data_IF_527846206607
#
_entry.id   IF_527846206607
#
_cell.length_a   1.000
_cell.length_b   1.000
_cell.length_c   1.000
_cell.angle_alpha   90.00
_cell.angle_beta   90.00
_cell.angle_gamma   90.00
#
_symmetry.space_group_name_H-M   'P 1'
#
loop_
_entity.id
_entity.type
_entity.pdbx_description
1 polymer ?
#
# COMPACT_ATOMS: atom_id res chain seq x y z
N UNK A 1 -19.78 -14.33 -2.77
CA UNK A 1 -18.22 -14.33 -2.84
C UNK A 1 -17.91 -14.56 -1.39
N UNK A 2 -16.86 -15.43 -1.33
CA UNK A 2 -15.81 -16.10 -0.09
C UNK A 2 -15.53 -14.51 0.68
N UNK A 3 -15.38 -13.92 1.68
CA UNK A 3 -15.01 -12.86 1.88
C UNK A 3 -13.79 -12.27 2.00
N UNK A 4 -13.42 -11.25 1.60
CA UNK A 4 -12.24 -10.73 1.45
C UNK A 4 -10.95 -10.75 2.47
N UNK A 5 -9.83 -11.47 1.99
CA UNK A 5 -8.82 -11.57 2.63
C UNK A 5 -8.31 -9.95 3.04
N UNK A 6 -7.89 -9.35 2.61
CA UNK A 6 -7.30 -8.08 2.60
C UNK A 6 -8.42 -6.76 3.33
N UNK A 7 -8.71 -6.63 4.15
CA UNK A 7 -9.92 -5.61 5.02
C UNK A 7 -9.78 -3.99 4.26
N UNK A 8 -8.27 -4.12 4.02
CA UNK A 8 -8.30 -2.53 3.23
C UNK A 8 -8.87 -2.54 1.65
N UNK A 9 -9.17 -4.05 1.22
CA UNK A 9 -9.56 -3.93 -0.03
C UNK A 9 -10.84 -3.92 -0.12
N UNK A 10 -11.33 -4.86 1.00
CA UNK A 10 -12.99 -4.42 1.26
C UNK A 10 -13.40 -3.53 1.69
N UNK A 11 -12.26 -2.37 2.23
CA UNK A 11 -12.99 -1.64 2.44
C UNK A 11 -13.18 -0.29 1.36
N UNK A 12 -12.20 -0.48 0.49
CA UNK A 12 -11.89 0.90 -0.25
C UNK A 12 -13.03 0.22 -1.46
N UNK A 13 -13.13 -0.94 -1.82
CA UNK A 13 -14.10 -1.63 -2.96
C UNK A 13 -15.10 -1.21 -2.20
N UNK A 14 -15.62 -0.97 -1.16
CA UNK A 14 -16.93 -0.34 -0.58
C UNK A 14 -16.86 1.15 -0.54
N UNK A 15 -16.33 1.97 -0.86
CA UNK A 15 -15.93 3.49 -1.20
C UNK A 15 -15.53 4.19 0.10
N UNK A 16 -15.17 3.04 0.84
CA UNK A 16 -14.59 3.91 2.55
C UNK A 16 -13.49 4.13 2.40
N UNK A 17 -12.83 5.33 3.18
CA UNK A 17 -11.52 5.39 3.58
C UNK A 17 -11.10 4.75 4.77
N UNK A 18 -9.95 3.85 4.43
CA UNK A 18 -8.47 2.92 4.95
C UNK A 18 -7.87 4.61 6.19
N UNK A 19 -7.67 3.77 7.52
CA UNK A 19 -6.89 4.46 7.92
C UNK A 19 -5.43 3.53 8.34
N UNK A 20 -3.72 4.05 8.67
CA UNK A 20 -3.01 2.99 8.81
C UNK A 20 -2.40 3.80 9.73
N UNK A 21 -1.14 3.00 10.53
CA UNK A 21 -0.46 3.15 11.53
C UNK A 21 0.97 2.69 10.96
N UNK A 22 1.73 2.76 11.81
CA UNK A 22 3.36 2.13 11.28
C UNK A 22 3.92 3.88 10.55
N UNK A 23 4.97 3.71 10.20
CA UNK A 23 5.86 4.48 9.47
C UNK A 23 7.05 4.42 8.51
N UNK A 24 7.38 5.18 8.05
CA UNK A 24 8.17 4.82 6.53
C UNK A 24 9.84 4.67 7.37
N UNK A 25 10.00 5.31 8.37
CA UNK A 25 10.74 4.70 8.89
C UNK A 25 11.67 3.49 9.98
N UNK A 26 10.68 2.82 9.62
CA UNK A 26 10.38 1.21 10.43
C UNK A 26 9.17 0.90 11.14
N UNK A 27 9.24 -0.26 11.53
CA UNK A 27 8.42 -1.03 12.73
C UNK A 27 8.89 -1.69 13.39
N UNK A 28 8.73 -2.22 14.25
CA UNK A 28 9.19 -3.41 15.61
C UNK A 28 8.59 -4.73 14.88
N UNK A 29 9.34 -4.95 14.08
CA UNK A 29 9.39 -6.77 13.74
C UNK A 29 9.65 -7.70 14.39
N UNK A 30 8.65 -7.97 15.44
CA UNK A 30 9.19 -8.69 16.67
C UNK A 30 7.75 -9.80 16.31
N UNK A 31 7.54 -11.33 17.04
CA UNK A 31 6.30 -11.62 17.51
C UNK A 31 5.41 -11.15 18.55
N UNK A 32 5.91 -10.36 19.57
CA UNK A 32 5.64 -10.13 20.50
C UNK A 32 4.65 -8.74 20.13
N UNK A 33 5.06 -8.23 19.59
CA UNK A 33 4.68 -6.66 18.70
C UNK A 33 3.67 -7.04 17.85
N UNK A 34 3.61 -8.34 17.04
CA UNK A 34 2.86 -8.73 15.68
C UNK A 34 1.66 -9.20 17.14
N UNK A 35 2.17 -9.94 17.84
CA UNK A 35 0.45 -10.15 19.04
C UNK A 35 -0.47 -8.93 19.68
N UNK A 36 0.53 -7.63 19.81
CA UNK A 36 -0.21 -6.56 20.45
C UNK A 36 -0.93 -5.77 18.87
N UNK A 37 -0.13 -5.72 17.69
CA UNK A 37 -0.68 -5.18 17.10
C UNK A 37 -1.72 -6.12 16.22
N UNK A 38 -2.59 -7.27 16.37
CA UNK A 38 -3.20 -8.27 16.01
C UNK A 38 -4.67 -7.18 16.26
N UNK A 39 -4.62 -6.61 16.95
CA UNK A 39 -5.25 -5.76 17.61
C UNK A 39 -5.84 -4.30 17.80
N UNK A 40 -5.35 -3.81 16.73
CA UNK A 40 -4.52 -2.57 16.48
C UNK A 40 -6.37 -1.65 15.82
N UNK A 41 -6.46 -0.76 16.05
CA UNK A 41 -7.49 0.45 15.56
C UNK A 41 -7.60 0.63 14.05
N UNK A 42 -6.02 0.31 13.46
CA UNK A 42 -5.97 0.44 12.37
C UNK A 42 -6.65 -0.54 11.25
N UNK A 43 -7.12 0.31 10.02
CA UNK A 43 -7.53 -1.00 8.85
C UNK A 43 -5.98 -1.69 8.27
N UNK A 44 -5.09 -0.60 7.72
CA UNK A 44 -3.96 -1.71 7.71
C UNK A 44 -2.52 -0.81 8.48
N UNK A 45 -1.74 -2.03 8.76
CA UNK A 45 -0.09 -1.43 9.24
C UNK A 45 1.26 -1.12 8.34
N UNK A 46 1.13 0.01 8.38
CA UNK A 46 2.41 -0.10 7.32
C UNK A 46 3.62 0.02 7.43
N UNK A 47 4.73 -1.37 6.83
CA UNK A 47 5.95 -1.74 7.57
C UNK A 47 7.29 -0.84 6.74
N UNK A 48 7.44 0.12 7.29
CA UNK A 48 8.80 0.97 6.42
C UNK A 48 9.92 0.32 6.84
N UNK A 49 10.61 -0.16 5.41
CA UNK A 49 11.52 -0.63 5.04
C UNK A 49 12.49 0.30 4.08
N UNK A 50 11.67 1.53 3.46
CA UNK A 50 12.62 2.69 2.72
C UNK A 50 13.79 3.38 3.62
N UNK A 51 13.03 3.78 4.78
CA UNK A 51 13.80 4.14 5.77
C UNK A 51 14.51 3.28 7.13
N UNK A 52 13.80 2.31 7.13
CA UNK A 52 14.01 1.21 7.98
C UNK A 52 14.90 -0.25 8.26
N UNK A 53 14.75 -0.84 8.81
CA UNK A 53 15.59 -2.28 8.34
C UNK A 53 14.84 -3.08 7.13
N UNK A 54 15.50 -3.66 6.33
CA UNK A 54 15.24 -4.32 5.65
C UNK A 54 15.24 -6.10 6.04
N UNK A 55 14.11 -6.46 7.23
CA UNK A 55 14.30 -7.05 8.00
C UNK A 55 13.20 -8.23 7.42
N UNK A 56 13.70 -9.19 7.03
CA UNK A 56 12.80 -10.83 6.71
C UNK A 56 12.34 -11.26 7.75
N UNK A 57 13.34 -11.50 8.65
CA UNK A 57 13.18 -12.49 9.74
C UNK A 57 12.30 -12.10 10.61
N UNK A 58 12.68 -10.61 10.90
CA UNK A 58 11.58 -10.15 11.80
C UNK A 58 10.29 -9.73 11.15
N UNK A 59 9.79 -9.57 10.03
CA UNK A 59 8.82 -9.69 9.43
C UNK A 59 7.97 -10.81 9.40
N UNK A 60 8.65 -12.06 9.31
CA UNK A 60 8.15 -13.23 9.22
C UNK A 60 7.82 -13.53 11.04
N UNK A 61 8.26 -13.19 11.89
CA UNK A 61 8.31 -13.67 13.31
C UNK A 61 6.76 -12.56 13.50
N UNK A 62 6.75 -11.33 13.11
CA UNK A 62 5.98 -10.60 13.27
C UNK A 62 4.42 -11.13 12.61
N UNK A 63 4.54 -11.11 11.52
CA UNK A 63 3.24 -11.82 10.90
C UNK A 63 2.83 -13.19 11.73
N UNK A 64 3.61 -13.59 12.22
CA UNK A 64 3.06 -14.94 13.30
C UNK A 64 2.33 -14.26 13.82
N UNK A 65 3.06 -13.23 14.93
CA UNK A 65 2.66 -13.21 15.94
C UNK A 65 0.87 -12.39 15.71
N UNK A 66 0.87 -11.55 15.16
CA UNK A 66 -0.54 -11.46 14.07
C UNK A 66 -1.62 -12.58 13.70
N UNK A 67 -1.02 -13.83 13.39
CA UNK A 67 -2.10 -14.68 13.31
C UNK A 67 -2.37 -15.45 14.74
N UNK A 68 -1.75 -15.77 15.36
CA UNK A 68 -1.33 -16.42 17.01
C UNK A 68 -2.57 -15.89 17.56
N UNK A 69 -2.37 -14.06 17.77
CA UNK A 69 -3.22 -13.48 18.37
C UNK A 69 -4.61 -13.02 17.80
N UNK A 70 -4.84 -13.52 16.05
CA UNK A 70 -5.84 -12.96 15.53
C UNK A 70 -7.12 -13.78 16.20
N UNK A 71 -8.47 -13.93 15.16
CA UNK A 71 -8.40 -12.61 14.39
C UNK A 71 -8.70 -11.31 15.02
N UNK A 72 -8.84 -10.34 13.88
CA UNK A 72 -9.39 -9.27 14.29
C UNK A 72 -10.54 -8.41 14.59
N UNK A 73 -11.01 -7.81 14.87
CA UNK A 73 -12.51 -7.72 15.04
C UNK A 73 -13.41 -7.71 14.29
N UNK A 74 -13.20 -7.09 13.02
CA UNK A 74 -13.62 -7.54 11.96
C UNK A 74 -13.50 -8.77 11.46
N UNK A 75 -13.15 -10.09 11.99
CA UNK A 75 -13.36 -11.34 11.67
C UNK A 75 -12.18 -11.76 11.03
N UNK A 76 -11.22 -10.56 9.99
CA UNK A 76 -10.00 -10.86 9.48
C UNK A 76 -9.09 -11.57 10.26
N UNK A 77 -8.41 -12.39 8.73
CA UNK A 77 -7.31 -13.23 9.84
C UNK A 77 -6.39 -12.51 10.92
N UNK A 78 -5.65 -11.54 9.82
CA UNK A 78 -4.57 -10.78 10.78
C UNK A 78 -5.08 -9.26 10.22
N UNK A 79 -4.73 -8.12 10.80
CA UNK A 79 -4.69 -6.83 9.80
C UNK A 79 -3.88 -6.84 8.49
N UNK A 80 -4.62 -6.00 7.82
CA UNK A 80 -3.84 -5.87 6.46
C UNK A 80 -2.55 -4.98 6.57
N UNK A 81 -1.44 -5.78 5.99
CA UNK A 81 0.08 -5.38 6.15
C UNK A 81 0.54 -4.85 4.97
N UNK A 82 1.26 -3.71 4.97
CA UNK A 82 1.45 -3.42 3.56
C UNK A 82 3.04 -3.05 3.97
N UNK A 83 3.86 -3.26 2.63
CA UNK A 83 5.58 -3.02 2.93
C UNK A 83 6.12 -1.85 2.34
N UNK A 84 6.52 -0.88 2.94
CA UNK A 84 6.84 0.29 1.73
C UNK A 84 8.59 -0.08 1.76
N UNK A 85 9.05 0.05 0.51
CA UNK A 85 9.71 -0.57 -0.44
C UNK A 85 11.59 0.12 -0.20
N UNK A 86 12.57 -0.39 -0.09
CA UNK A 86 14.01 0.54 -0.17
C UNK A 86 13.72 0.78 -1.65
N UNK A 87 13.71 0.12 -2.68
CA UNK A 87 13.68 -0.09 -3.83
C UNK A 87 12.95 1.52 -4.82
N UNK A 88 13.78 2.20 -5.52
CA UNK A 88 13.24 3.15 -6.09
C UNK A 88 12.86 2.95 -7.19
N UNK A 89 11.10 3.68 -8.14
CA UNK A 89 10.73 3.32 -8.71
C UNK A 89 10.93 4.13 -10.24
N UNK A 90 12.48 4.61 -10.13
CA UNK A 90 13.20 5.38 -11.01
C UNK A 90 12.92 5.07 -12.55
N UNK A 91 13.27 3.82 -13.03
CA UNK A 91 12.88 2.92 -14.34
C UNK A 91 12.82 1.91 -13.95
N UNK A 92 12.79 1.02 -15.15
CA UNK A 92 12.63 -0.33 -15.39
C UNK A 92 13.72 -1.28 -15.35
N UNK A 93 14.85 -1.05 -15.35
CA UNK A 93 16.24 -1.56 -15.07
C UNK A 93 16.15 -1.77 -13.70
N UNK A 94 15.98 -0.77 -12.90
CA UNK A 94 16.14 -0.68 -11.08
C UNK A 94 15.27 -1.47 -10.94
N UNK A 95 14.13 -1.56 -11.25
CA UNK A 95 12.55 -2.27 -10.78
C UNK A 95 13.13 -3.81 -10.73
N UNK A 96 13.52 -4.27 -12.50
CA UNK A 96 13.94 -5.75 -12.96
C UNK A 96 14.67 -5.85 -11.91
N UNK A 97 16.58 -5.39 -11.15
CA UNK A 97 17.12 -5.90 -10.96
C UNK A 97 16.93 -5.97 -9.23
N UNK A 98 16.18 -5.44 -8.98
CA UNK A 98 15.53 -5.58 -7.47
C UNK A 98 14.50 -6.40 -7.24
N UNK A 99 14.07 -7.12 -8.13
CA UNK A 99 12.10 -7.56 -7.99
C UNK A 99 12.58 -8.96 -7.16
N UNK A 100 13.59 -9.40 -6.49
CA UNK A 100 14.01 -10.33 -5.72
C UNK A 100 12.96 -9.61 -4.49
N UNK A 101 13.46 -8.54 -3.87
CA UNK A 101 12.62 -7.68 -2.83
C UNK A 101 11.27 -7.57 -2.63
N UNK A 102 10.47 -7.66 -3.72
CA UNK A 102 9.24 -7.99 -3.66
C UNK A 102 9.03 -9.39 -3.28
N UNK A 103 9.89 -10.24 -4.63
CA UNK A 103 9.49 -11.62 -4.18
C UNK A 103 9.46 -12.01 -2.37
N UNK A 104 10.82 -11.80 -1.76
CA UNK A 104 11.29 -11.96 -0.49
C UNK A 104 9.54 -11.23 0.35
N UNK A 105 9.50 -10.57 0.20
CA UNK A 105 8.48 -9.50 1.06
C UNK A 105 6.77 -10.52 0.96
N UNK A 106 6.65 -10.60 -0.48
CA UNK A 106 5.45 -11.57 -0.96
C UNK A 106 5.35 -12.83 -0.02
N UNK A 107 6.86 -13.55 -0.41
CA UNK A 107 7.21 -14.76 0.09
C UNK A 107 6.68 -14.51 1.56
N UNK A 108 6.59 -13.33 2.56
CA UNK A 108 6.22 -13.44 4.16
C UNK A 108 4.37 -13.06 4.37
N UNK A 109 3.75 -13.33 3.28
CA UNK A 109 2.15 -13.39 3.05
C UNK A 109 1.68 -11.95 3.57
N UNK A 110 2.65 -11.20 2.98
CA UNK A 110 1.57 -9.51 3.44
C UNK A 110 0.77 -9.36 2.35
N UNK A 111 0.06 -8.22 2.59
CA UNK A 111 -1.34 -8.02 1.46
C UNK A 111 -0.76 -6.79 0.57
N UNK A 112 0.27 -6.39 0.75
CA UNK A 112 0.42 -5.13 -0.43
C UNK A 112 2.26 -4.81 -0.14
N UNK A 113 2.23 -4.10 -0.84
CA UNK A 113 3.54 -3.11 -1.13
C UNK A 113 3.40 -2.06 -1.67
N UNK A 114 4.17 -0.65 -0.83
CA UNK A 114 3.86 0.82 -1.36
C UNK A 114 5.74 0.75 -1.89
N UNK A 115 5.33 1.27 -3.49
CA UNK A 115 6.64 1.65 -4.15
C UNK A 115 6.97 3.12 -3.87
N UNK A 116 8.58 3.39 -3.20
CA UNK A 116 8.65 4.55 -3.40
C UNK A 116 9.36 5.15 -5.02
N UNK A 117 9.80 6.45 -4.49
CA UNK A 117 10.08 7.03 -5.66
C UNK A 117 9.79 6.67 -6.84
N UNK A 118 8.52 6.51 -7.50
CA UNK A 118 7.83 6.11 -9.21
C UNK A 118 7.76 7.40 -9.63
N UNK A 119 9.05 7.03 -10.89
CA UNK A 119 8.87 8.08 -11.31
C UNK A 119 8.80 7.91 -13.31
N UNK A 120 8.62 6.69 -13.50
CA UNK A 120 8.05 6.20 -14.84
C UNK A 120 7.19 5.28 -14.88
N UNK A 121 6.26 4.76 -15.88
CA UNK A 121 5.38 4.05 -16.11
C UNK A 121 5.47 2.76 -16.24
N UNK A 122 7.42 2.75 -16.87
CA UNK A 122 8.07 1.38 -17.81
C UNK A 122 8.26 0.96 -15.77
N UNK A 123 8.72 1.66 -15.25
CA UNK A 123 8.93 0.95 -13.45
C UNK A 123 8.27 0.83 -13.03
N UNK A 124 6.80 1.57 -13.19
CA UNK A 124 5.63 1.29 -12.40
C UNK A 124 5.00 -0.28 -12.79
N UNK A 125 5.21 -0.27 -14.14
CA UNK A 125 4.88 -1.69 -14.93
C UNK A 125 5.24 -2.96 -14.32
N UNK A 126 6.91 -2.72 -14.60
CA UNK A 126 7.49 -3.40 -13.82
C UNK A 126 7.38 -4.21 -12.87
N UNK A 127 7.26 -3.59 -11.71
CA UNK A 127 6.54 -3.44 -10.33
C UNK A 127 5.23 -4.20 -10.34
N UNK A 128 4.33 -3.53 -11.29
CA UNK A 128 3.31 -5.17 -10.64
C UNK A 128 3.60 -5.93 -11.50
N UNK A 129 4.50 -5.99 -12.52
CA UNK A 129 4.41 -7.56 -13.53
C UNK A 129 5.07 -8.62 -12.44
N UNK A 130 6.49 -7.81 -11.29
CA UNK A 130 7.09 -8.76 -10.53
C UNK A 130 6.31 -9.13 -9.38
N UNK A 131 5.10 -8.23 -9.33
CA UNK A 131 4.25 -8.93 -7.82
C UNK A 131 3.33 -10.08 -8.44
N UNK A 132 2.72 -9.97 -9.60
CA UNK A 132 2.02 -10.95 -10.19
C UNK A 132 2.53 -12.40 -10.90
N UNK A 133 2.24 -13.57 -10.42
CA UNK A 133 2.35 -15.12 -11.18
C UNK A 133 1.96 -14.78 -12.56
N UNK A 134 2.83 -15.31 -13.38
CA UNK A 134 2.67 -15.97 -14.80
C UNK A 134 1.17 -16.36 -15.21
N UNK A 135 0.83 -17.03 -14.13
CA UNK A 135 -1.47 -17.58 -14.18
C UNK A 135 -2.21 -16.36 -14.60
N UNK A 136 -1.69 -15.03 -14.17
CA UNK A 136 -2.34 -13.96 -14.00
C UNK A 136 -2.65 -13.28 -15.72
N UNK A 137 -3.29 -13.71 -16.26
CA UNK A 137 -3.66 -12.57 -17.84
C UNK A 137 -4.30 -11.56 -17.94
N UNK A 138 -5.27 -10.95 -16.66
CA UNK A 138 -5.97 -9.95 -16.86
C UNK A 138 -4.68 -8.60 -16.92
N UNK A 139 -5.41 -7.94 -18.20
CA UNK A 139 -4.22 -6.86 -18.56
C UNK A 139 -3.03 -7.03 -19.52
N UNK A 140 -2.66 -8.27 -19.47
CA UNK A 140 -1.71 -8.65 -20.51
C UNK A 140 -2.35 -8.55 -21.54
N UNK A 141 -1.00 -7.79 -22.49
CA UNK A 141 -1.08 -6.76 -23.70
C UNK A 141 -1.82 -5.60 -23.25
N UNK A 142 -2.50 -5.52 -22.32
CA UNK A 142 -3.57 -4.27 -22.61
C UNK A 142 -2.52 -3.25 -21.44
N UNK A 143 -1.41 -2.74 -21.26
CA UNK A 143 -0.44 -2.11 -20.23
C UNK A 143 0.26 -3.09 -19.34
N UNK A 144 -0.04 -3.56 -19.76
CA UNK A 144 0.84 -4.80 -18.60
C UNK A 144 1.69 -6.50 -19.79
N UNK A 145 2.54 -6.65 -18.99
CA UNK A 145 2.93 -7.91 -19.47
C UNK A 145 3.10 -9.35 -19.23
N UNK A 146 3.26 -10.48 -18.79
CA UNK A 146 3.62 -11.46 -18.07
C UNK A 146 4.00 -11.07 -17.20
N UNK A 147 3.25 -11.31 -15.85
CA UNK A 147 3.82 -11.46 -14.43
C UNK A 147 4.99 -12.64 -14.06
N UNK A 148 6.30 -12.11 -13.34
CA UNK A 148 7.35 -12.56 -13.30
C UNK A 148 7.95 -13.23 -11.84
N UNK A 149 6.55 -13.41 -10.85
CA UNK A 149 6.72 -13.80 -9.75
C UNK A 149 6.62 -15.21 -9.76
N UNK A 150 8.53 -15.36 -9.20
CA UNK A 150 8.21 -17.15 -9.23
C UNK A 150 7.59 -17.79 -8.48
N UNK A 151 7.35 -19.37 -8.24
CA UNK A 151 6.68 -20.29 -7.32
C UNK A 151 7.73 -20.33 -6.64
N UNK A 152 7.31 -21.00 -5.49
CA UNK A 152 7.89 -21.63 -4.33
C UNK A 152 7.51 -21.03 -2.91
N UNK A 153 7.09 -19.74 -2.73
CA UNK A 153 6.76 -19.06 -1.74
C UNK A 153 5.80 -19.13 -1.14
N UNK A 154 4.82 -19.74 -2.05
CA UNK A 154 3.10 -20.11 -1.70
C UNK A 154 2.93 -21.31 -0.05
N UNK A 155 3.82 -22.12 0.24
CA UNK A 155 3.89 -22.74 1.58
C UNK A 155 4.29 -21.98 2.57
N UNK A 156 5.02 -20.84 3.03
CA UNK A 156 5.28 -19.34 3.65
C UNK A 156 4.30 -18.35 3.84
N UNK A 157 3.64 -18.20 2.35
CA UNK A 157 2.51 -16.93 2.28
C UNK A 157 1.47 -17.30 2.64
N UNK A 158 0.75 -18.49 2.08
CA UNK A 158 -0.70 -19.07 2.05
C UNK A 158 -0.86 -19.10 3.52
N UNK A 159 -0.10 -19.29 4.69
CA UNK A 159 -1.26 -19.99 5.98
C UNK A 159 -1.38 -18.66 6.89
N UNK A 160 -0.68 -17.35 6.06
CA UNK A 160 -0.71 -15.96 6.50
C UNK A 160 -1.99 -15.31 6.66
N UNK A 161 -2.63 -15.66 5.02
CA UNK A 161 -4.24 -15.90 4.42
C UNK A 161 -5.05 -16.58 4.68
N UNK A 162 -4.75 -17.64 5.72
CA UNK A 162 -5.53 -19.15 5.84
C UNK A 162 -5.91 -19.25 4.60
N UNK A 163 -4.72 -19.75 3.41
CA UNK A 163 -5.65 -20.64 2.11
C UNK A 163 -4.22 -21.75 2.15
N UNK A 164 -4.82 -22.88 1.21
CA UNK A 164 -4.15 -23.25 0.71
C UNK A 164 -3.03 -22.58 -0.81
N UNK A 165 -1.78 -23.35 -0.75
CA UNK A 165 -0.72 -22.78 -1.30
C UNK A 165 -1.30 -22.45 -2.82
N UNK A 166 -2.50 -23.11 -3.32
CA UNK A 166 -2.66 -23.12 -4.77
C UNK A 166 -3.97 -22.14 -4.76
N UNK A 167 -4.68 -21.57 -3.67
CA UNK A 167 -5.94 -20.90 -3.46
C UNK A 167 -4.94 -19.25 -3.16
N UNK A 168 -4.27 -19.20 -2.39
CA UNK A 168 -3.22 -18.43 -2.41
C UNK A 168 -2.85 -17.44 -3.75
N UNK A 169 -2.41 -18.40 -4.46
CA UNK A 169 -1.71 -18.52 -5.97
C UNK A 169 -2.54 -16.98 -6.88
N UNK A 170 -4.28 -18.05 -6.66
CA UNK A 170 -5.37 -17.67 -7.55
C UNK A 170 -5.94 -16.32 -6.99
N UNK A 171 -5.37 -16.28 -5.66
CA UNK A 171 -5.93 -14.67 -5.34
C UNK A 171 -4.49 -13.79 -4.86
N UNK A 172 -3.49 -14.05 -4.86
CA UNK A 172 -2.45 -13.21 -4.71
C UNK A 172 -1.69 -12.40 -6.22
N UNK A 173 -3.20 -11.72 -6.85
CA UNK A 173 -3.06 -10.75 -8.27
C UNK A 173 -3.42 -9.49 -7.56
N UNK A 174 -3.17 -8.34 -7.92
CA UNK A 174 -3.05 -6.96 -7.73
C UNK A 174 -5.04 -6.61 -7.80
N UNK A 175 -5.43 -5.98 -6.72
CA UNK A 175 -6.96 -5.14 -6.71
C UNK A 175 -6.25 -4.04 -6.88
N UNK A 176 -7.18 -3.03 -8.12
CA UNK A 176 -8.61 -3.60 -8.80
C UNK A 176 -8.15 -4.00 -10.21
N UNK A 177 -7.20 -4.58 -10.22
CA UNK A 177 -7.04 -4.58 -11.51
C UNK A 177 -7.72 -6.14 -11.95
N UNK A 178 -7.10 -7.39 -11.17
CA UNK A 178 -8.08 -8.36 -10.94
C UNK A 178 -9.71 -8.26 -9.75
N UNK A 179 -10.49 -7.97 -9.87
CA UNK A 179 -11.66 -8.03 -8.99
C UNK A 179 -11.86 -8.97 -7.59
N UNK A 180 -10.81 -10.20 -8.05
CA UNK A 180 -10.88 -11.09 -7.15
C UNK A 180 -9.23 -11.10 -6.76
N UNK A 181 -8.91 -10.00 -6.36
CA UNK A 181 -7.19 -9.92 -6.31
C UNK A 181 -7.31 -9.68 -4.71
N UNK A 182 -6.33 -10.00 -3.82
CA UNK A 182 -6.14 -9.45 -2.70
C UNK A 182 -4.82 -8.86 -2.69
N UNK A 183 -4.17 -8.52 -3.50
CA UNK A 183 -2.56 -7.58 -3.06
C UNK A 183 -3.38 -5.71 -3.28
N UNK A 184 -2.86 -5.54 -2.56
CA UNK A 184 -2.97 -3.83 -2.81
C UNK A 184 -1.88 -3.18 -2.77
N UNK A 185 -1.34 -2.59 -4.10
CA UNK A 185 -0.11 -1.98 -4.18
C UNK A 185 -0.12 -0.60 -4.62
N UNK A 186 0.86 -0.21 -4.39
CA UNK A 186 0.72 1.55 -4.37
C UNK A 186 1.95 2.14 -4.46
N UNK A 187 1.95 3.48 -4.84
CA UNK A 187 2.95 4.17 -5.44
C UNK A 187 3.40 5.64 -4.80
N UNK A 188 4.50 6.10 -4.44
CA UNK A 188 4.81 7.19 -3.74
C UNK A 188 5.80 8.17 -5.29
N UNK A 189 4.70 9.37 -5.16
CA UNK A 189 4.80 9.76 -6.29
C UNK A 189 5.95 11.58 -5.46
N UNK A 190 7.07 11.60 -5.33
CA UNK A 190 7.62 12.17 -4.51
C UNK A 190 9.10 12.76 -5.24
N UNK A 191 9.36 13.54 -6.44
CA UNK A 191 9.75 13.83 -6.91
C UNK A 191 9.56 14.93 -8.23
N UNK A 192 10.19 16.07 -8.34
CA UNK A 192 9.92 16.50 -9.51
C UNK A 192 9.48 15.57 -10.69
N UNK A 193 10.01 14.73 -10.95
CA UNK A 193 10.25 14.18 -12.27
C UNK A 193 8.58 13.02 -12.25
N UNK A 194 8.90 12.32 -10.68
CA UNK A 194 7.66 11.81 -10.72
C UNK A 194 6.02 12.54 -10.92
N UNK A 195 5.95 13.57 -10.17
CA UNK A 195 4.91 14.93 -10.62
C UNK A 195 4.87 14.98 -12.12
N UNK A 196 6.20 15.31 -12.87
CA UNK A 196 6.15 15.32 -14.26
C UNK A 196 5.32 14.12 -15.02
N UNK A 197 5.20 12.90 -14.99
CA UNK A 197 5.12 11.87 -15.34
C UNK A 197 3.91 11.13 -14.77
N UNK A 198 3.39 11.82 -14.00
CA UNK A 198 1.94 10.98 -12.54
C UNK A 198 1.09 10.41 -13.61
N UNK A 199 0.39 11.28 -14.79
CA UNK A 199 -0.54 10.61 -15.43
C UNK A 199 -0.11 9.49 -16.24
N UNK A 200 1.19 8.96 -16.77
CA UNK A 200 1.37 7.69 -17.34
C UNK A 200 1.65 6.96 -16.10
N UNK A 201 2.37 6.96 -15.23
CA UNK A 201 2.49 6.24 -14.10
C UNK A 201 0.94 5.99 -13.64
N UNK A 202 0.21 6.61 -13.35
CA UNK A 202 -0.88 6.38 -12.87
C UNK A 202 -2.21 6.05 -13.48
N UNK A 203 -1.73 5.83 -15.18
CA UNK A 203 -2.85 4.95 -15.87
C UNK A 203 -1.90 3.40 -16.06
N UNK A 204 -1.14 3.02 -15.46
CA UNK A 204 -0.43 2.01 -15.30
C UNK A 204 -1.59 1.00 -14.80
N UNK A 205 -2.46 -0.81 -15.33
CA UNK A 205 -3.22 -1.49 -14.77
C UNK A 205 -2.59 -1.82 -12.70
N UNK A 206 -3.31 -2.15 -12.22
CA UNK A 206 -2.57 -3.09 -10.86
C UNK A 206 -2.69 -2.30 -9.67
N UNK A 207 -1.97 -0.80 -9.73
CA UNK A 207 -1.98 0.23 -9.14
C UNK A 207 -3.44 0.58 -8.22
N UNK A 208 -3.69 0.46 -6.70
CA UNK A 208 -4.59 0.66 -5.81
C UNK A 208 -5.00 2.08 -5.35
N UNK A 209 -3.81 2.33 -4.89
CA UNK A 209 -3.53 3.78 -4.24
C UNK A 209 -1.92 4.50 -4.74
N UNK A 210 -2.33 5.70 -4.35
CA UNK A 210 -0.95 6.58 -4.39
C UNK A 210 -1.27 8.12 -3.40
N UNK A 211 0.20 8.12 -3.44
CA UNK A 211 0.52 9.28 -2.46
C UNK A 211 1.53 10.21 -3.08
N UNK A 212 1.14 11.53 -3.25
CA UNK A 212 2.15 12.47 -3.18
C UNK A 212 3.04 12.60 -1.65
N UNK A 213 4.32 12.18 -1.42
CA UNK A 213 4.89 11.97 -0.71
C UNK A 213 5.99 13.46 -0.55
N UNK A 214 5.20 14.18 0.88
CA UNK A 214 5.83 15.52 1.05
C UNK A 214 7.13 15.42 1.41
N UNK A 215 7.67 14.18 1.99
CA UNK A 215 9.21 14.59 3.13
C UNK A 215 9.77 15.00 1.71
N UNK A 216 10.18 13.73 0.92
CA UNK A 216 11.56 13.18 -0.37
C UNK A 216 11.23 14.88 -1.35
N UNK A 217 9.57 15.05 -1.78
CA UNK A 217 9.43 15.96 -2.71
C UNK A 217 9.53 17.14 -2.17
N UNK A 218 9.51 17.67 -1.05
CA UNK A 218 9.86 18.97 -0.14
C UNK A 218 11.66 19.27 -0.40
N UNK A 219 12.16 17.96 0.12
CA UNK A 219 13.83 17.76 0.23
C UNK A 219 14.29 18.03 -1.78
N UNK A 220 13.37 17.15 -2.89
CA UNK A 220 13.82 17.88 -3.75
C UNK A 220 13.80 19.46 -4.49
N UNK A 221 12.81 20.08 -3.44
CA UNK A 221 12.32 21.62 -3.69
C UNK A 221 13.25 22.13 -3.17
N UNK A 222 14.15 21.83 -2.43
CA UNK A 222 14.70 22.50 -1.28
C UNK A 222 14.77 22.88 0.05
N UNK A 223 13.38 22.07 0.66
CA UNK A 223 12.99 22.13 1.78
C UNK A 223 13.68 21.66 2.38
N UNK A 224 14.34 21.86 3.48
CA UNK A 224 15.19 21.44 4.94
C UNK A 224 14.03 20.80 5.72
N UNK A 225 13.13 21.33 5.95
CA UNK A 225 12.23 20.76 6.88
C UNK A 225 10.94 20.42 5.72
N UNK A 226 10.13 19.04 6.19
CA UNK A 226 9.07 18.64 5.92
C UNK A 226 7.72 19.43 5.13
N UNK A 227 7.35 19.84 4.42
CA UNK A 227 6.38 20.86 4.54
C UNK A 227 4.74 20.61 4.86
N UNK A 228 4.15 20.96 5.78
CA UNK A 228 3.23 20.67 6.56
C UNK A 228 1.78 21.38 5.68
N UNK A 229 0.93 20.50 5.92
CA UNK A 229 -0.47 21.65 4.78
C UNK A 229 -0.79 22.76 6.02
N UNK A 230 -1.19 24.01 5.38
CA UNK A 230 -1.39 24.28 3.85
C UNK A 230 0.50 23.98 3.43
N UNK A 231 1.07 23.64 1.88
CA UNK A 231 1.53 23.48 1.54
C UNK A 231 2.35 24.54 0.87
N UNK A 232 3.63 24.50 0.07
CA UNK A 232 4.08 26.07 -0.14
C UNK A 232 3.23 25.71 -1.39
N UNK A 233 3.08 26.83 -2.74
CA UNK A 233 2.39 26.88 -3.79
C UNK A 233 2.33 25.82 -4.60
N UNK A 234 4.10 25.74 -5.21
CA UNK A 234 4.63 24.13 -5.63
C UNK A 234 4.17 22.90 -5.36
N UNK A 235 4.07 22.58 -4.28
CA UNK A 235 3.72 21.37 -3.66
C UNK A 235 2.42 21.28 -3.56
N UNK A 236 1.76 22.09 -3.58
CA UNK A 236 0.03 22.69 -3.47
C UNK A 236 -0.18 22.30 -5.17
N UNK A 237 0.28 22.74 -6.24
CA UNK A 237 0.34 22.51 -7.23
C UNK A 237 0.82 20.80 -7.42
N UNK A 238 1.51 20.24 -7.35
CA UNK A 238 2.25 18.94 -7.23
C UNK A 238 1.52 18.31 -6.43
N UNK A 239 0.63 18.34 -5.41
CA UNK A 239 -0.69 17.34 -4.87
C UNK A 239 -2.03 17.62 -5.63
N UNK A 240 -2.16 18.67 -6.05
CA UNK A 240 -3.43 18.73 -6.78
C UNK A 240 -2.87 17.76 -8.10
N UNK A 241 -2.20 17.84 -8.64
CA UNK A 241 -1.87 17.26 -9.93
C UNK A 241 -2.22 15.47 -9.95
N UNK A 242 -1.18 15.56 -8.78
CA UNK A 242 -1.24 13.22 -8.29
C UNK A 242 -2.58 13.39 -7.82
N UNK A 243 -3.34 14.40 -7.28
CA UNK A 243 -4.96 14.11 -6.95
C UNK A 243 -5.69 13.80 -7.57
N UNK A 244 -5.62 14.88 -9.01
CA UNK A 244 -6.23 14.68 -9.82
C UNK A 244 -6.27 13.45 -10.78
N UNK A 245 -4.52 13.22 -10.99
CA UNK A 245 -4.31 11.66 -11.83
C UNK A 245 -5.17 10.51 -11.16
N UNK A 246 -4.92 10.17 -9.87
CA UNK A 246 -5.84 9.83 -8.98
C UNK A 246 -7.19 9.34 -9.40
N UNK A 247 -8.03 10.36 -9.29
CA UNK A 247 -9.22 9.84 -9.62
C UNK A 247 -9.79 10.51 -11.02
N UNK A 248 -9.15 10.31 -11.57
CA UNK A 248 -9.32 10.21 -13.74
C UNK A 248 -8.70 8.52 -13.57
N UNK A 249 -8.27 7.75 -12.64
CA UNK A 249 -7.89 6.44 -12.50
C UNK A 249 -8.51 5.93 -11.82
N UNK A 250 -9.85 6.42 -11.04
CA UNK A 250 -10.08 5.22 -9.79
C UNK A 250 -9.29 5.04 -9.03
N UNK A 251 -7.70 5.52 -8.89
CA UNK A 251 -6.88 5.44 -8.05
C UNK A 251 -7.06 5.91 -6.18
N UNK A 252 -7.07 4.77 -5.14
CA UNK A 252 -7.29 6.43 -3.83
C UNK A 252 -6.06 6.81 -3.52
N UNK A 253 -6.08 8.24 -3.35
CA UNK A 253 -5.50 9.38 -2.64
C UNK A 253 -4.82 8.82 -1.36
N UNK A 254 -3.50 9.05 -1.11
CA UNK A 254 -3.16 8.59 0.17
C UNK A 254 -3.06 10.29 0.71
N UNK A 255 -3.25 10.40 1.91
CA UNK A 255 -2.48 11.93 2.18
C UNK A 255 -2.50 11.97 3.79
N UNK A 256 -2.07 12.57 4.78
CA UNK A 256 -1.93 12.82 5.90
C UNK A 256 -3.09 13.28 6.38
N UNK A 257 -3.27 13.12 7.44
CA UNK A 257 -4.51 13.78 8.18
C UNK A 257 -4.51 14.13 9.59
N UNK A 258 -4.83 15.30 10.10
CA UNK A 258 -5.40 15.54 11.67
C UNK A 258 -6.98 15.03 12.05
N UNK A 259 -6.60 15.01 13.52
CA UNK A 259 -8.33 14.91 13.44
C UNK A 259 -9.27 16.09 13.06
N UNK A 260 -8.70 17.27 12.73
CA UNK A 260 -9.00 18.64 12.40
C UNK A 260 -9.67 18.71 10.98
N UNK A 261 -8.84 17.98 10.16
CA UNK A 261 -9.37 18.02 9.01
C UNK A 261 -9.45 16.83 8.11
N UNK A 262 -9.39 15.71 8.73
CA UNK A 262 -10.08 14.81 8.05
C UNK A 262 -11.07 14.53 7.90
N UNK A 263 -12.22 15.31 8.20
CA UNK A 263 -13.80 15.01 7.76
C UNK A 263 -13.41 15.81 6.00
N UNK A 264 -13.18 16.65 6.13
CA UNK A 264 -12.82 17.75 4.72
C UNK A 264 -11.98 16.92 4.05
N UNK A 265 -10.72 16.35 4.07
CA UNK A 265 -9.88 15.37 3.18
C UNK A 265 -10.81 14.30 2.56
N UNK A 266 -11.33 13.87 3.35
CA UNK A 266 -12.77 12.66 3.06
C UNK A 266 -13.59 13.41 2.09
N UNK A 267 -14.02 14.36 2.09
CA UNK A 267 -15.10 15.15 1.45
C UNK A 267 -14.94 15.25 0.24
N UNK A 268 -13.22 15.79 0.21
CA UNK A 268 -12.29 16.20 -1.13
C UNK A 268 -12.25 15.01 -1.85
N UNK A 269 -12.03 14.04 -1.30
CA UNK A 269 -11.81 12.53 -2.34
C UNK A 269 -10.92 11.66 -1.55
N UNK A 270 -10.13 12.38 -0.49
CA UNK A 270 -9.18 11.05 0.06
C UNK A 270 -9.36 9.76 0.21
N UNK A 271 -8.83 8.55 0.27
CA UNK A 271 -9.60 7.59 0.91
C UNK A 271 -8.48 6.80 1.18
N UNK A 272 -7.00 7.00 1.15
CA UNK A 272 -5.84 6.30 2.44
C UNK A 272 -5.37 7.36 3.07
N UNK A 273 -5.87 7.29 4.68
CA UNK A 273 -5.11 8.46 5.81
C UNK A 273 -4.29 8.01 6.18
N UNK A 274 -3.18 8.48 6.53
CA UNK A 274 -1.89 8.31 7.41
C UNK A 274 -2.01 9.41 8.30
N UNK A 275 -3.11 8.25 9.35
CA UNK A 275 -2.98 8.89 10.61
C UNK A 275 -2.64 8.32 12.02
N UNK A 276 -1.42 9.57 12.67
CA UNK A 276 -0.79 8.91 13.59
C UNK A 276 -1.86 8.25 14.97
N UNK A 277 -3.05 9.34 14.71
CA UNK A 277 -3.62 8.76 16.12
C UNK A 277 -5.06 8.34 15.92
N UNK A 278 -5.44 7.60 16.52
CA UNK A 278 -6.68 6.60 16.63
C UNK A 278 -7.85 7.93 16.47
N UNK A 279 -7.99 8.78 17.15
CA UNK A 279 -9.02 10.45 16.65
C UNK A 279 -9.79 10.68 15.79
N UNK A 280 -8.49 11.04 14.68
CA UNK A 280 -8.53 10.73 13.55
C UNK A 280 -8.98 10.09 13.01
N UNK A 281 -9.07 8.17 12.89
CA UNK A 281 -9.77 7.33 12.41
C UNK A 281 -11.04 7.35 13.04
N UNK A 282 -11.03 7.84 13.90
CA UNK A 282 -12.51 7.50 15.26
C UNK A 282 -13.40 8.65 14.02
N UNK A 283 -13.12 10.05 14.01
CA UNK A 283 -14.18 10.99 13.07
C UNK A 283 -14.34 10.69 11.89
N UNK A 284 -12.88 9.79 10.76
CA UNK A 284 -13.30 10.35 9.37
C UNK A 284 -14.49 8.23 9.55
N UNK A 285 -14.27 7.92 10.40
CA UNK A 285 -15.21 6.70 10.31
C UNK A 285 -17.05 7.25 11.19
N UNK A 286 -16.58 8.20 11.76
CA UNK A 286 -18.00 8.23 12.18
C UNK A 286 -18.59 9.55 10.94
N UNK A 287 -17.84 10.31 10.17
CA UNK A 287 -18.73 11.08 9.06
C UNK A 287 -19.12 9.92 8.26
N UNK A 288 -18.49 8.76 7.77
CA UNK A 288 -18.35 7.45 6.80
C UNK A 288 -19.84 6.98 7.23
N UNK A 289 -20.43 7.48 8.33
CA UNK A 289 -21.23 5.78 9.04
C UNK A 289 -20.72 4.50 8.77
N UNK A 290 -19.58 4.49 9.40
CA UNK A 290 -19.05 3.28 9.70
C UNK A 290 -18.63 2.68 11.24
N UNK A 291 -18.96 1.79 11.73
CA UNK A 291 -19.10 1.43 12.81
C UNK A 291 -17.12 1.22 13.50
N UNK A 292 -16.50 1.70 14.22
CA UNK A 292 -15.10 0.88 15.17
C UNK A 292 -16.02 -0.62 16.19
N UNK A 293 -15.24 -1.44 16.57
CA UNK A 293 -13.94 -1.26 15.54
C UNK A 293 -13.57 -2.30 14.98
N UNK A 294 -12.45 -2.14 14.27
CA UNK A 294 -11.98 -2.79 12.61
C UNK A 294 -11.74 -3.90 12.98
#
# INVERSE_FOLDING_TARGET
MPPRINRAVELLESGQPIYYVGGHTGHVLTYEQGQQDAKTWADYINVGMEHGAFDMAGLDAYLRGLIDAGPTSSGHRTPTVIVEVPVDGANEPVIRYNAWQFRQILARGVHGILLCQAESADAVRAFVESCRYPIHKIGVGHGLGIGTRGRGSEPSAAPVWGLSPEAYMERADPWPLNPHGELLLGVKIESPQGVSNVEQILRVPGIGFAEMGPGDLGLCLGYKQVPRDPYPAEMQAARQRVFSACQANGIAFLESCTPENVVKKIDEGVRVVAGHREETARLGRAHTNRRMPV
#
